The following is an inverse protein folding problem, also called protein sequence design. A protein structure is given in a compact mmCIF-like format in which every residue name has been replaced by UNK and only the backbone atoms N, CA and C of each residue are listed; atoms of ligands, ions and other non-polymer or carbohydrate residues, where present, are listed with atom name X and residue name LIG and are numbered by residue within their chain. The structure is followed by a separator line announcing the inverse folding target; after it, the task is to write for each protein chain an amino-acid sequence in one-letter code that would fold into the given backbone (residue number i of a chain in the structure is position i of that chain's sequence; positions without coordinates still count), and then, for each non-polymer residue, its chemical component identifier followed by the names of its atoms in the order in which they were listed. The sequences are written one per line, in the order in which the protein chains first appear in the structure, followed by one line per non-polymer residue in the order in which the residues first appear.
data_IF_727026503490
#
_entry.id   IF_727026503490
#
_cell.length_a   1.000
_cell.length_b   1.000
_cell.length_c   1.000
_cell.angle_alpha   90.00
_cell.angle_beta   90.00
_cell.angle_gamma   90.00
#
_symmetry.space_group_name_H-M   'P 1'
#
loop_
_entity.id
_entity.type
_entity.pdbx_description
1 polymer ?
#
# COMPACT_ATOMS: atom_id res chain seq x y z
N UNK A 1 23.06 -55.94 1.41
CA UNK A 1 24.40 -54.98 1.22
C UNK A 1 24.33 -54.40 1.92
N UNK A 2 24.53 -53.98 3.21
CA UNK A 2 26.03 -54.16 3.64
C UNK A 2 26.72 -53.05 3.46
N UNK A 3 27.08 -51.65 4.24
CA UNK A 3 27.53 -51.58 5.84
C UNK A 3 27.10 -50.22 5.49
N UNK A 4 26.53 -50.12 7.38
CA UNK A 4 26.98 -49.90 8.48
C UNK A 4 28.63 -48.54 9.01
N UNK A 5 28.45 -47.43 9.81
CA UNK A 5 29.09 -47.56 10.62
C UNK A 5 28.90 -46.15 11.13
N UNK A 6 28.05 -45.41 12.00
CA UNK A 6 28.57 -45.53 13.85
C UNK A 6 29.25 -43.96 14.45
N UNK A 7 28.44 -43.57 15.10
CA UNK A 7 29.13 -42.66 16.00
C UNK A 7 29.72 -42.94 16.60
N UNK A 8 30.63 -41.75 17.40
CA UNK A 8 30.50 -41.57 18.79
C UNK A 8 30.23 -40.19 19.32
N UNK A 9 29.47 -39.64 20.13
CA UNK A 9 29.41 -38.14 20.95
C UNK A 9 31.06 -38.40 22.22
N UNK A 10 31.35 -36.83 22.55
CA UNK A 10 32.16 -36.70 23.72
C UNK A 10 31.40 -35.14 24.49
N UNK A 11 30.76 -35.82 25.43
CA UNK A 11 30.43 -34.58 26.86
C UNK A 11 31.95 -34.78 27.18
N UNK A 12 31.92 -33.66 28.25
CA UNK A 12 32.47 -34.04 29.85
C UNK A 12 32.88 -32.30 30.08
N UNK A 13 31.99 -31.63 30.80
CA UNK A 13 32.01 -31.80 32.58
C UNK A 13 33.50 -30.39 33.21
N UNK A 14 32.48 -29.30 33.73
CA UNK A 14 33.03 -28.79 35.01
C UNK A 14 33.96 -28.39 35.65
N UNK A 15 34.26 -27.32 36.12
CA UNK A 15 33.81 -26.07 37.03
C UNK A 15 35.07 -25.84 37.44
N UNK A 16 34.94 -24.35 38.22
CA UNK A 16 35.18 -22.91 38.51
C UNK A 16 36.21 -23.23 39.89
N UNK A 17 36.89 -22.11 40.40
CA UNK A 17 36.60 -20.79 40.79
C UNK A 17 37.58 -19.48 40.78
N UNK A 18 37.63 -18.34 41.00
CA UNK A 18 37.98 -17.06 41.94
C UNK A 18 37.11 -15.77 41.45
N UNK A 19 36.02 -15.04 42.31
CA UNK A 19 36.45 -14.53 43.61
C UNK A 19 36.98 -12.98 43.43
N UNK A 20 36.17 -12.09 44.11
CA UNK A 20 36.75 -10.46 44.36
C UNK A 20 36.66 -9.48 43.69
N UNK A 21 35.90 -8.52 43.91
CA UNK A 21 35.31 -8.18 45.12
C UNK A 21 34.64 -6.81 45.15
N UNK A 22 33.60 -6.92 46.35
CA UNK A 22 32.19 -6.32 46.50
C UNK A 22 32.33 -4.40 46.47
N UNK A 23 31.23 -3.53 46.00
CA UNK A 23 30.40 -2.60 46.98
C UNK A 23 29.84 -2.10 46.02
N UNK A 24 28.29 -2.05 46.08
CA UNK A 24 27.90 -1.52 47.80
C UNK A 24 27.27 0.30 47.02
N UNK A 25 25.84 0.31 47.30
CA UNK A 25 25.26 1.58 47.40
C UNK A 25 24.34 1.89 45.57
N UNK A 26 23.20 1.80 46.14
CA UNK A 26 22.25 2.49 46.50
C UNK A 26 21.08 3.25 45.69
N UNK A 27 20.43 2.58 45.70
CA UNK A 27 19.13 2.91 44.86
C UNK A 27 18.14 4.21 44.94
N UNK A 28 18.10 4.91 44.36
CA UNK A 28 17.41 6.44 44.08
C UNK A 28 16.21 6.03 43.38
N UNK A 29 14.88 6.04 44.53
CA UNK A 29 13.92 6.73 44.26
C UNK A 29 14.34 7.88 43.27
N UNK A 30 13.35 7.47 41.88
CA UNK A 30 13.13 9.20 41.10
C UNK A 30 11.15 8.78 40.82
N UNK A 31 11.27 10.30 41.78
CA UNK A 31 9.83 10.91 41.59
C UNK A 31 9.31 11.29 40.48
N UNK A 32 7.99 10.57 40.03
CA UNK A 32 7.51 11.25 39.32
C UNK A 32 7.46 12.85 39.25
N UNK A 33 7.73 13.23 38.07
CA UNK A 33 7.87 14.69 37.68
C UNK A 33 7.29 14.70 36.57
N UNK A 34 5.94 15.68 36.86
CA UNK A 34 5.35 16.22 35.70
C UNK A 34 6.15 17.36 35.14
N UNK A 35 6.52 16.92 34.03
CA UNK A 35 7.05 18.02 33.40
C UNK A 35 6.44 18.94 32.51
N UNK A 36 5.78 19.64 32.61
CA UNK A 36 4.87 21.11 31.67
C UNK A 36 5.77 22.11 31.68
N UNK A 37 6.27 21.81 30.32
CA UNK A 37 7.36 23.01 29.91
C UNK A 37 7.89 23.56 28.68
N UNK A 38 8.25 24.54 28.48
CA UNK A 38 8.03 25.06 26.73
C UNK A 38 9.42 24.29 25.64
N UNK A 39 9.95 23.45 26.19
CA UNK A 39 10.57 22.48 25.82
C UNK A 39 9.53 21.68 24.50
N UNK A 40 8.70 21.44 24.90
CA UNK A 40 7.78 20.86 23.94
C UNK A 40 6.87 21.69 22.94
N UNK A 41 6.89 23.10 23.08
CA UNK A 41 6.59 24.02 22.40
C UNK A 41 7.76 24.63 20.87
N UNK A 42 8.83 24.21 21.56
CA UNK A 42 10.46 24.55 20.35
C UNK A 42 10.06 23.17 19.41
N UNK A 43 10.14 21.70 19.72
CA UNK A 43 9.80 20.78 19.03
C UNK A 43 9.05 20.85 17.97
N UNK A 44 7.50 21.39 18.01
CA UNK A 44 6.62 21.57 17.32
C UNK A 44 6.54 23.22 16.46
N UNK A 45 7.06 23.84 17.30
CA UNK A 45 7.58 24.86 16.00
C UNK A 45 8.57 24.71 15.32
N UNK A 46 9.61 23.82 15.01
CA UNK A 46 10.25 23.48 14.19
C UNK A 46 9.94 22.75 13.14
N UNK A 47 8.77 21.23 13.59
CA UNK A 47 7.75 20.69 12.75
C UNK A 47 6.98 21.43 11.72
N UNK A 48 6.62 23.03 12.64
CA UNK A 48 5.93 23.38 11.74
C UNK A 48 6.69 24.42 10.71
N UNK A 49 7.90 25.02 10.85
CA UNK A 49 8.69 25.37 10.14
C UNK A 49 9.26 24.85 8.62
N UNK A 50 9.49 23.44 9.15
CA UNK A 50 9.79 22.42 8.16
C UNK A 50 8.68 22.22 7.73
N UNK A 51 7.62 21.94 8.20
CA UNK A 51 6.17 21.73 7.41
C UNK A 51 6.19 23.10 6.09
N UNK A 52 5.65 24.28 6.68
CA UNK A 52 6.05 25.61 5.63
C UNK A 52 7.38 25.03 4.94
N UNK A 53 8.33 25.06 4.53
CA UNK A 53 9.46 24.96 3.60
C UNK A 53 9.61 23.94 3.41
N UNK A 54 8.94 22.56 3.19
CA UNK A 54 8.47 21.58 2.42
C UNK A 54 7.53 22.27 1.44
N UNK A 55 6.18 22.75 2.43
CA UNK A 55 5.03 23.37 1.59
C UNK A 55 5.50 24.72 0.55
N UNK A 56 6.47 24.84 0.79
CA UNK A 56 6.89 26.45 -0.01
C UNK A 56 7.92 25.65 -0.98
N UNK A 57 8.57 24.43 -0.83
CA UNK A 57 8.86 23.47 -2.22
C UNK A 57 7.77 23.15 -2.84
N UNK A 58 6.68 22.27 -2.03
CA UNK A 58 5.97 21.89 -2.86
C UNK A 58 5.10 23.27 -3.79
N UNK A 59 5.16 24.22 -3.39
CA UNK A 59 3.98 25.31 -3.60
C UNK A 59 5.18 26.37 -4.56
N UNK A 60 6.39 26.36 -5.00
CA UNK A 60 6.69 26.64 -5.91
C UNK A 60 6.68 25.52 -7.36
N UNK A 61 6.38 24.19 -7.03
CA UNK A 61 5.60 23.32 -8.14
C UNK A 61 4.65 23.60 -8.59
N UNK A 62 4.27 24.30 -9.48
CA UNK A 62 2.82 24.26 -9.91
C UNK A 62 2.75 23.15 -10.62
N UNK A 63 1.78 22.37 -9.88
CA UNK A 63 0.99 21.12 -10.47
C UNK A 63 -0.22 22.29 -10.59
N UNK A 64 -0.30 21.95 -11.78
CA UNK A 64 -2.26 22.64 -12.15
C UNK A 64 -3.55 21.78 -11.68
N UNK A 65 -3.46 21.64 -10.28
CA UNK A 65 -4.47 20.55 -9.66
C UNK A 65 -5.34 21.75 -9.28
N UNK A 66 -6.52 21.77 -9.44
CA UNK A 66 -7.69 22.08 -9.65
C UNK A 66 -8.20 22.36 -7.63
N UNK A 67 -8.56 23.26 -6.98
CA UNK A 67 -9.25 23.53 -5.90
C UNK A 67 -9.60 22.26 -4.75
N UNK A 68 -9.06 21.00 -4.08
CA UNK A 68 -9.16 20.27 -3.54
C UNK A 68 -10.89 20.81 -2.90
N UNK A 69 -11.46 19.99 -2.96
CA UNK A 69 -13.41 19.74 -2.32
C UNK A 69 -12.92 18.34 -1.55
N UNK A 70 -13.04 18.68 -0.10
CA UNK A 70 -13.42 17.45 0.89
C UNK A 70 -14.59 16.95 0.46
N UNK A 71 -13.96 15.45 0.47
CA UNK A 71 -15.10 14.67 0.19
C UNK A 71 -16.21 14.63 2.03
N UNK A 72 -17.54 14.62 1.63
CA UNK A 72 -17.83 15.03 3.32
C UNK A 72 -17.03 14.32 4.03
N UNK A 73 -17.10 15.06 5.56
CA UNK A 73 -15.93 14.56 6.55
C UNK A 73 -16.81 13.39 6.85
N UNK A 74 -16.21 11.89 7.15
CA UNK A 74 -16.61 11.02 8.21
C UNK A 74 -16.74 12.00 9.41
N UNK A 75 -17.80 11.76 10.06
CA UNK A 75 -17.52 12.05 11.47
C UNK A 75 -16.78 11.46 12.25
N UNK A 76 -16.30 11.29 13.15
CA UNK A 76 -15.57 9.62 14.01
C UNK A 76 -16.96 9.76 14.76
N UNK A 77 -17.85 9.00 14.23
CA UNK A 77 -19.20 8.53 15.14
C UNK A 77 -18.31 7.29 15.40
N UNK A 78 -18.66 6.49 16.82
CA UNK A 78 -18.36 5.89 17.46
C UNK A 78 -19.35 5.18 17.20
N UNK A 79 -19.04 3.81 16.19
CA UNK A 79 -20.08 2.41 15.69
C UNK A 79 -19.68 1.59 14.97
N UNK A 80 -19.67 0.50 15.06
CA UNK A 80 -19.16 -0.89 14.85
C UNK A 80 -19.20 -1.38 13.63
N UNK A 81 -19.13 -0.48 12.36
CA UNK A 81 -18.82 0.18 11.12
C UNK A 81 -17.76 -0.27 10.31
N UNK A 82 -17.44 -1.06 9.36
CA UNK A 82 -16.22 -1.50 8.66
C UNK A 82 -15.48 -0.47 8.02
N UNK A 83 -14.64 0.05 7.86
CA UNK A 83 -14.19 1.52 6.75
C UNK A 83 -15.25 1.50 5.70
N UNK A 84 -14.95 1.93 5.20
CA UNK A 84 -14.97 2.61 3.13
C UNK A 84 -14.30 2.27 2.60
N UNK A 85 -14.13 1.42 1.61
CA UNK A 85 -12.93 0.77 0.95
C UNK A 85 -13.25 1.88 -0.26
N UNK A 86 -12.23 2.22 -0.63
CA UNK A 86 -12.38 2.85 -2.40
C UNK A 86 -11.56 2.05 -3.03
N UNK A 87 -11.66 2.63 -4.49
CA UNK A 87 -11.43 1.61 -5.75
C UNK A 87 -11.65 2.59 -6.41
N UNK A 88 -10.77 2.40 -7.57
CA UNK A 88 -10.33 3.42 -9.12
C UNK A 88 -10.66 2.70 -10.32
N UNK A 89 -11.92 3.05 -11.21
CA UNK A 89 -11.68 2.21 -12.27
C UNK A 89 -11.91 3.50 -13.38
N UNK A 90 -11.11 3.16 -14.65
CA UNK A 90 -10.95 3.68 -16.11
C UNK A 90 -11.35 2.74 -17.29
N UNK A 91 -12.61 2.93 -17.27
CA UNK A 91 -12.88 1.80 -18.68
C UNK A 91 -14.63 1.83 -18.18
N UNK A 92 -15.49 1.41 -19.67
CA UNK A 92 -17.05 1.43 -20.04
C UNK A 92 -17.32 0.00 -18.98
N UNK A 93 -16.71 -0.75 -18.67
CA UNK A 93 -17.15 -2.14 -18.03
C UNK A 93 -16.65 -2.48 -17.27
N UNK A 94 -17.01 -3.48 -16.20
CA UNK A 94 -16.14 -4.27 -15.25
C UNK A 94 -15.76 -5.52 -15.88
N UNK A 95 -14.84 -5.92 -15.67
CA UNK A 95 -14.66 -7.29 -15.95
C UNK A 95 -14.41 -8.61 -14.59
N UNK A 96 -14.66 -9.68 -15.15
CA UNK A 96 -15.01 -10.45 -13.82
C UNK A 96 -14.06 -10.54 -12.38
N UNK A 97 -12.82 -10.53 -12.86
CA UNK A 97 -12.02 -9.99 -11.29
C UNK A 97 -12.07 -9.03 -10.67
N UNK A 98 -12.20 -7.94 -11.49
CA UNK A 98 -13.04 -6.48 -10.67
C UNK A 98 -14.54 -6.63 -9.71
N UNK A 99 -15.22 -7.31 -10.91
CA UNK A 99 -16.28 -7.80 -9.98
C UNK A 99 -16.38 -8.73 -8.80
N UNK A 100 -15.19 -9.54 -8.84
CA UNK A 100 -15.16 -10.17 -7.56
C UNK A 100 -14.34 -9.88 -6.48
N UNK A 101 -13.60 -9.03 -6.54
CA UNK A 101 -12.75 -7.96 -6.02
C UNK A 101 -14.16 -6.89 -5.10
N UNK A 102 -14.86 -6.65 -5.97
CA UNK A 102 -15.94 -5.70 -4.92
C UNK A 102 -17.03 -6.16 -4.32
N UNK A 103 -17.44 -7.41 -4.87
CA UNK A 103 -18.47 -8.53 -4.17
C UNK A 103 -17.92 -8.85 -2.98
N UNK A 104 -16.65 -9.36 -3.22
CA UNK A 104 -15.82 -9.72 -1.50
C UNK A 104 -15.68 -8.84 -0.54
N UNK A 105 -15.75 -7.52 -0.88
CA UNK A 105 -15.45 -6.49 0.40
C UNK A 105 -17.21 -6.24 0.58
N UNK A 106 -18.12 -5.99 -0.28
CA UNK A 106 -19.63 -6.03 0.00
C UNK A 106 -19.60 -7.08 1.02
N UNK A 107 -19.35 -8.57 0.85
CA UNK A 107 -19.39 -9.43 1.61
C UNK A 107 -18.47 -9.14 2.75
N UNK A 108 -18.04 -8.74 3.36
CA UNK A 108 -17.24 -8.74 4.52
C UNK A 108 -17.92 -7.34 5.31
N UNK A 109 -19.16 -6.67 4.84
CA UNK A 109 -19.84 -5.68 5.51
C UNK A 109 -19.16 -4.25 5.53
N UNK A 110 -18.00 -4.06 4.10
CA UNK A 110 -17.66 -2.83 3.80
C UNK A 110 -18.27 -1.98 2.91
N UNK A 111 -18.82 -0.59 3.20
CA UNK A 111 -19.20 0.05 1.78
C UNK A 111 -17.56 0.05 0.80
N UNK A 112 -18.56 -0.08 -0.45
CA UNK A 112 -17.73 -0.23 -1.39
C UNK A 112 -17.67 0.95 -2.30
N UNK A 113 -16.68 2.22 -2.50
CA UNK A 113 -17.14 3.33 -3.44
C UNK A 113 -16.17 3.09 -4.33
N UNK A 114 -16.95 3.21 -5.78
CA UNK A 114 -15.94 2.82 -7.40
C UNK A 114 -16.02 4.80 -7.77
N UNK A 115 -14.43 5.15 -8.05
CA UNK A 115 -14.10 5.87 -8.29
C UNK A 115 -13.97 5.53 -9.71
N UNK A 116 -15.18 6.50 -10.77
CA UNK A 116 -14.95 6.36 -12.24
C UNK A 116 -14.87 7.98 -12.72
N UNK A 117 -14.81 7.96 -13.98
CA UNK A 117 -14.64 9.28 -14.83
C UNK A 117 -15.88 9.55 -15.81
N UNK A 118 -16.39 8.11 -16.30
CA UNK A 118 -17.28 7.81 -17.36
C UNK A 118 -18.08 7.06 -16.53
N UNK A 119 -19.67 6.41 -16.95
CA UNK A 119 -20.75 5.57 -16.88
C UNK A 119 -20.04 4.28 -16.48
N UNK A 120 -20.15 3.16 -15.83
CA UNK A 120 -19.63 1.85 -16.09
C UNK A 120 -20.76 1.11 -16.36
N UNK A 121 -21.01 0.50 -16.80
CA UNK A 121 -21.77 -0.82 -17.21
C UNK A 121 -21.66 -1.96 -15.60
N UNK A 122 -22.64 -2.61 -15.87
CA UNK A 122 -22.64 -4.07 -14.50
C UNK A 122 -21.97 -3.67 -13.34
N UNK A 123 -22.03 -2.37 -12.83
CA UNK A 123 -21.94 -1.88 -11.60
C UNK A 123 -22.99 -2.22 -10.92
N UNK A 124 -22.48 -2.79 -9.49
CA UNK A 124 -23.43 -3.74 -8.45
C UNK A 124 -24.09 -2.61 -7.78
N UNK A 125 -25.83 -2.44 -7.35
CA UNK A 125 -26.33 -1.71 -7.05
C UNK A 125 -26.02 -1.08 -5.59
N UNK A 126 -25.58 -2.14 -4.81
CA UNK A 126 -24.99 -1.19 -3.37
C UNK A 126 -23.57 -0.70 -3.40
N UNK A 127 -22.78 -0.30 -4.72
CA UNK A 127 -21.49 0.54 -4.67
C UNK A 127 -22.33 1.88 -4.88
N UNK A 128 -21.36 2.77 -4.32
CA UNK A 128 -21.33 4.20 -4.43
C UNK A 128 -20.73 4.49 -5.53
N UNK A 129 -21.09 4.81 -6.66
CA UNK A 129 -20.19 5.76 -7.69
C UNK A 129 -19.88 7.33 -7.35
N UNK A 130 -18.44 7.50 -7.31
CA UNK A 130 -17.83 8.98 -6.94
C UNK A 130 -17.13 9.24 -8.17
N UNK A 131 -17.20 10.23 -8.77
CA UNK A 131 -16.79 10.93 -9.63
C UNK A 131 -15.58 11.29 -9.12
N UNK A 132 -14.52 10.22 -10.23
CA UNK A 132 -12.81 10.71 -9.62
C UNK A 132 -12.26 11.78 -9.84
N UNK A 133 -13.05 12.66 -11.09
CA UNK A 133 -12.72 14.06 -10.99
C UNK A 133 -12.51 15.00 -9.77
N UNK A 134 -13.78 14.29 -8.93
CA UNK A 134 -13.05 14.96 -7.74
C UNK A 134 -11.99 14.94 -6.75
N UNK A 135 -11.61 14.06 -6.70
CA UNK A 135 -10.11 13.66 -6.40
C UNK A 135 -8.58 14.00 -7.27
N UNK A 136 -9.37 13.28 -8.72
CA UNK A 136 -7.77 13.95 -9.18
C UNK A 136 -8.57 14.04 -10.74
N UNK A 137 -8.39 15.08 -11.65
CA UNK A 137 -8.70 15.59 -12.47
C UNK A 137 -8.31 14.42 -13.81
N UNK A 138 -9.24 13.91 -14.60
CA UNK A 138 -8.55 13.07 -15.64
C UNK A 138 -7.77 13.49 -16.66
N UNK A 139 -7.59 15.00 -16.75
CA UNK A 139 -6.81 15.34 -17.31
C UNK A 139 -5.38 14.85 -17.38
N UNK A 140 -5.31 15.05 -15.31
CA UNK A 140 -3.75 14.63 -15.06
C UNK A 140 -3.67 12.71 -15.06
N UNK A 141 -4.92 12.27 -14.81
CA UNK A 141 -4.90 10.77 -15.48
C UNK A 141 -3.86 10.58 -16.54
N UNK A 142 -4.66 11.33 -17.83
CA UNK A 142 -3.74 11.01 -18.98
C UNK A 142 -2.68 11.27 -18.99
N UNK A 143 -2.09 12.46 -18.37
CA UNK A 143 -0.89 12.81 -18.73
C UNK A 143 0.94 11.96 -18.01
N UNK A 144 -0.33 11.09 -16.60
CA UNK A 144 0.61 9.83 -15.91
C UNK A 144 0.44 8.71 -16.97
N UNK A 145 -0.38 8.35 -17.53
CA UNK A 145 -0.31 7.21 -18.50
C UNK A 145 1.18 7.10 -19.11
N UNK A 146 1.58 5.67 -18.68
CA UNK A 146 2.44 5.42 -19.36
C UNK A 146 2.39 5.08 -20.97
N UNK A 147 3.00 5.82 -22.03
CA UNK A 147 3.47 6.26 -23.39
C UNK A 147 3.13 4.79 -24.23
N UNK A 148 4.02 4.34 -24.19
CA UNK A 148 4.34 2.86 -24.70
C UNK A 148 3.44 1.70 -24.31
N UNK A 149 2.82 1.26 -23.10
CA UNK A 149 2.44 0.19 -22.59
C UNK A 149 0.70 0.82 -22.11
N UNK A 150 0.47 2.08 -22.62
CA UNK A 150 -1.02 2.45 -22.41
C UNK A 150 -1.92 2.42 -21.13
N UNK A 151 -0.47 2.06 -19.60
CA UNK A 151 -0.78 1.65 -18.76
C UNK A 151 -1.10 2.69 -17.53
N UNK A 152 -1.96 2.63 -17.07
CA UNK A 152 -2.53 3.95 -15.99
C UNK A 152 -2.27 3.12 -14.45
N UNK A 153 -0.83 2.62 -14.23
CA UNK A 153 -0.28 2.05 -12.96
C UNK A 153 0.04 3.01 -12.32
N UNK A 154 1.21 3.92 -12.72
CA UNK A 154 1.57 5.34 -12.45
C UNK A 154 0.64 6.43 -12.13
N UNK A 155 -0.34 6.47 -12.68
CA UNK A 155 -1.76 7.27 -12.39
C UNK A 155 -2.20 7.10 -11.55
N UNK A 156 -2.69 5.74 -11.20
CA UNK A 156 -3.20 4.82 -10.22
C UNK A 156 -2.78 5.14 -8.78
N UNK A 157 -1.35 5.31 -8.41
CA UNK A 157 -0.80 5.39 -7.56
C UNK A 157 -0.49 7.04 -7.31
N UNK A 158 -0.93 7.74 -8.34
CA UNK A 158 -1.62 9.38 -8.05
C UNK A 158 -2.55 9.05 -7.46
N UNK A 159 -3.17 8.78 -7.74
CA UNK A 159 -4.43 8.72 -7.70
C UNK A 159 -4.82 7.97 -5.65
N UNK A 160 -4.31 7.32 -5.47
CA UNK A 160 -4.61 6.70 -4.31
C UNK A 160 -3.75 7.49 -2.91
N UNK A 161 -2.86 7.91 -3.76
CA UNK A 161 -2.15 8.74 -2.33
C UNK A 161 -2.58 10.69 -2.53
N UNK A 162 -3.16 10.88 -3.21
CA UNK A 162 -4.19 11.93 -3.39
C UNK A 162 -5.62 12.07 -2.20
N UNK A 163 -6.27 10.22 -2.57
CA UNK A 163 -7.16 9.86 -1.96
C UNK A 163 -6.97 9.94 -0.15
N UNK A 164 -5.96 9.99 -0.03
CA UNK A 164 -4.93 10.06 1.47
C UNK A 164 -4.71 11.11 2.12
N UNK A 165 -4.33 11.72 0.97
CA UNK A 165 -4.45 13.23 1.47
C UNK A 165 -5.93 13.94 1.65
N UNK A 166 -7.21 13.98 1.20
CA UNK A 166 -7.81 14.37 1.50
C UNK A 166 -8.83 13.61 2.63
N UNK A 167 -8.38 12.51 3.10
CA UNK A 167 -9.22 12.04 4.10
C UNK A 167 -10.05 10.85 3.43
N UNK A 168 -9.82 10.27 2.19
CA UNK A 168 -10.78 9.33 1.67
C UNK A 168 -10.88 8.21 2.26
N UNK A 169 -9.92 7.20 3.18
CA UNK A 169 -9.93 6.11 3.84
C UNK A 169 -9.86 5.32 3.08
N UNK A 170 -9.65 4.00 3.49
CA UNK A 170 -8.80 2.35 3.03
C UNK A 170 -9.23 2.88 1.87
N UNK A 171 -8.04 2.71 0.88
CA UNK A 171 -7.83 1.93 -0.73
C UNK A 171 -7.67 0.46 -0.64
N UNK A 172 -8.25 0.20 -1.45
CA UNK A 172 -7.85 -1.29 -2.32
C UNK A 172 -8.30 -1.60 -4.15
N UNK A 173 -7.04 -2.03 -4.51
CA UNK A 173 -6.88 -2.43 -5.70
C UNK A 173 -7.99 -3.36 -6.15
N UNK A 174 -8.51 -3.22 -7.76
CA UNK A 174 -9.77 -3.86 -8.05
C UNK A 174 -9.33 -5.21 -8.45
N UNK A 175 -8.36 -6.07 -8.09
CA UNK A 175 -7.99 -7.43 -7.79
C UNK A 175 -7.68 -7.90 -6.61
N UNK A 176 -8.35 -7.35 -5.53
CA UNK A 176 -8.05 -7.90 -4.31
C UNK A 176 -9.02 -8.53 -3.74
N UNK A 177 -9.16 -9.78 -3.51
CA UNK A 177 -10.41 -10.48 -3.20
C UNK A 177 -10.30 -10.41 -1.27
N UNK A 178 -11.29 -9.76 -0.48
CA UNK A 178 -11.50 -9.63 0.63
C UNK A 178 -12.23 -10.78 1.36
N UNK A 179 -11.71 -11.08 2.19
CA UNK A 179 -11.80 -12.83 2.44
C UNK A 179 -12.25 -12.36 4.26
N UNK A 180 -12.04 -11.48 4.76
CA UNK A 180 -12.48 -10.79 6.33
C UNK A 180 -12.24 -9.72 6.60
N UNK A 181 -13.40 -9.11 7.46
CA UNK A 181 -13.16 -7.60 7.70
C UNK A 181 -11.77 -7.13 7.91
N UNK A 182 -11.94 -5.88 7.62
CA UNK A 182 -10.78 -5.28 7.80
C UNK A 182 -10.52 -3.78 8.73
N UNK A 183 -9.66 -3.59 9.80
CA UNK A 183 -10.24 -2.65 10.33
C UNK A 183 -8.99 -1.64 10.54
N UNK A 184 -9.13 -0.56 11.02
CA UNK A 184 -8.18 0.61 10.73
C UNK A 184 -7.39 1.07 12.15
N UNK A 185 -6.85 0.70 12.75
CA UNK A 185 -6.11 0.72 14.36
C UNK A 185 -5.41 1.47 14.84
N UNK A 186 -4.67 2.35 13.64
CA UNK A 186 -3.93 3.19 13.84
C UNK A 186 -3.83 4.32 12.62
N UNK A 187 -2.64 5.18 12.61
CA UNK A 187 -2.71 6.28 11.71
C UNK A 187 -1.85 6.00 10.03
N UNK A 188 -1.68 4.39 9.94
CA UNK A 188 -1.33 3.53 8.77
C UNK A 188 -1.81 2.19 8.89
N UNK A 189 -2.19 1.38 7.49
CA UNK A 189 -2.48 0.25 7.19
C UNK A 189 -1.82 0.14 5.87
N UNK A 190 -0.81 -0.75 5.98
CA UNK A 190 -0.23 -1.61 4.42
C UNK A 190 0.22 -2.88 4.97
N UNK A 191 0.43 -3.42 3.67
CA UNK A 191 0.93 -4.94 4.19
C UNK A 191 2.28 -5.03 3.02
N UNK A 192 3.27 -6.17 4.35
CA UNK A 192 4.55 -6.11 3.26
C UNK A 192 3.89 -7.27 1.99
N UNK A 193 4.41 -6.72 1.12
CA UNK A 193 4.57 -7.61 -0.41
C UNK A 193 6.10 -8.66 -0.39
N UNK A 194 7.16 -8.69 -0.03
CA UNK A 194 8.35 -9.11 0.54
C UNK A 194 8.61 -8.32 1.76
N UNK A 195 9.87 -9.61 2.37
CA UNK A 195 10.58 -8.62 3.56
C UNK A 195 11.26 -7.32 3.49
N UNK A 196 11.07 -6.73 2.63
CA UNK A 196 12.06 -5.48 2.17
C UNK A 196 11.21 -4.38 1.52
N UNK A 197 9.68 -4.79 0.97
CA UNK A 197 9.08 -4.64 0.67
C UNK A 197 7.53 -4.11 0.64
N UNK A 198 7.03 -2.64 0.90
CA UNK A 198 5.47 -2.61 0.71
C UNK A 198 4.60 -2.41 -0.20
N UNK A 199 3.44 -3.34 -0.41
CA UNK A 199 2.54 -3.19 -1.31
C UNK A 199 1.45 -2.22 -0.96
N UNK A 200 1.41 -1.43 -2.27
CA UNK A 200 0.16 -0.39 -2.13
C UNK A 200 -1.43 -0.90 -2.46
N UNK A 201 -1.72 -2.23 -3.09
CA UNK A 201 -2.78 -2.60 -3.30
C UNK A 201 -3.85 -2.75 -2.38
N UNK A 202 -3.51 -2.56 -0.85
CA UNK A 202 -4.35 -2.16 0.28
C UNK A 202 -3.44 -1.04 1.04
N UNK A 203 -4.03 -0.44 1.18
CA UNK A 203 -3.51 1.13 1.93
C UNK A 203 -4.58 2.16 1.95
N UNK A 204 -3.87 2.37 3.71
CA UNK A 204 -4.71 3.42 4.42
C UNK A 204 -3.27 4.58 5.30
N UNK A 205 -3.43 5.88 4.92
CA UNK A 205 -2.43 6.81 5.38
C UNK A 205 -3.12 7.84 6.32
N UNK A 206 -3.27 8.13 7.27
CA UNK A 206 -3.84 9.54 8.09
C UNK A 206 -3.34 10.73 7.38
N UNK A 207 -4.05 12.10 6.96
CA UNK A 207 -3.52 13.07 6.19
C UNK A 207 -2.66 13.88 6.79
N UNK A 208 -2.84 13.34 7.95
CA UNK A 208 -1.44 14.61 8.93
C UNK A 208 -0.45 13.69 9.00
N UNK A 209 -0.42 12.80 8.54
CA UNK A 209 1.27 11.67 8.58
C UNK A 209 1.84 12.52 7.48
N UNK A 210 3.35 13.09 7.74
CA UNK A 210 3.96 13.32 6.60
C UNK A 210 4.48 12.81 5.30
N UNK A 211 4.50 11.65 5.59
CA UNK A 211 4.86 10.68 4.41
C UNK A 211 3.59 10.22 3.45
N UNK A 212 2.46 11.00 3.95
CA UNK A 212 1.17 11.15 2.81
C UNK A 212 1.42 12.47 2.32
N UNK A 213 1.93 13.53 2.65
CA UNK A 213 1.69 14.70 2.14
C UNK A 213 3.47 14.53 1.13
N UNK A 214 4.30 13.97 1.15
CA UNK A 214 5.46 13.51 0.75
C UNK A 214 5.12 12.94 -0.87
N UNK A 215 4.47 11.52 -0.82
CA UNK A 215 4.17 10.39 -1.52
C UNK A 215 3.75 11.46 -2.52
N UNK A 216 2.48 12.39 -2.39
CA UNK A 216 2.10 13.38 -3.68
C UNK A 216 3.42 14.57 -4.06
N UNK A 217 4.00 14.91 -2.98
CA UNK A 217 5.08 15.30 -3.93
C UNK A 217 6.04 14.91 -4.95
N UNK A 218 6.08 13.67 -4.60
CA UNK A 218 7.10 12.82 -5.83
C UNK A 218 6.21 12.74 -6.98
N UNK A 219 5.36 13.72 -7.52
CA UNK A 219 4.93 13.54 -8.86
C UNK A 219 5.13 15.19 -9.47
N UNK A 220 5.93 16.14 -8.73
CA UNK A 220 6.70 17.35 -9.63
C UNK A 220 7.16 16.31 -10.70
N UNK A 221 7.10 17.70 -11.42
CA UNK A 221 7.79 17.62 -12.82
C UNK A 221 9.42 18.03 -12.02
N UNK A 222 10.45 17.10 -12.88
CA UNK A 222 12.00 16.83 -12.93
C UNK A 222 12.64 16.78 -11.48
N UNK A 223 11.42 16.55 -10.68
CA UNK A 223 11.79 15.40 -9.61
C UNK A 223 12.27 14.44 -9.69
N UNK A 224 13.47 13.92 -8.99
CA UNK A 224 13.68 12.31 -9.00
C UNK A 224 13.86 11.92 -7.61
N UNK A 225 13.17 11.36 -6.80
CA UNK A 225 13.14 10.38 -5.82
C UNK A 225 14.31 9.58 -5.34
N UNK A 226 14.72 9.99 -4.39
CA UNK A 226 16.21 9.59 -4.00
C UNK A 226 16.49 8.05 -3.98
N UNK A 227 15.81 6.83 -4.26
CA UNK A 227 15.91 5.98 -4.69
C UNK A 227 15.88 5.15 -5.75
N UNK A 228 15.32 5.84 -6.57
CA UNK A 228 15.49 6.09 -7.77
C UNK A 228 16.06 5.32 -8.69
N UNK A 229 16.11 4.01 -9.89
CA UNK A 229 17.16 3.12 -10.11
C UNK A 229 17.96 3.84 -10.89
N UNK A 230 19.34 4.53 -11.00
CA UNK A 230 20.68 5.19 -11.07
C UNK A 230 20.30 4.48 -13.36
N UNK A 231 20.19 3.39 -12.95
CA UNK A 231 20.29 2.33 -14.68
C UNK A 231 19.55 2.86 -15.25
N UNK A 232 18.34 2.78 -15.32
CA UNK A 232 17.00 3.19 -15.51
C UNK A 232 16.53 4.53 -15.91
N UNK A 233 17.06 5.47 -14.92
CA UNK A 233 16.85 6.73 -15.04
C UNK A 233 17.98 8.13 -15.74
N UNK A 234 18.84 6.77 -16.77
CA UNK A 234 19.81 7.65 -17.19
C UNK A 234 19.43 8.59 -18.28
N UNK A 235 18.66 8.28 -19.52
CA UNK A 235 18.38 9.21 -20.19
C UNK A 235 17.11 10.36 -19.89
N UNK A 236 16.58 10.06 -18.77
CA UNK A 236 15.79 11.10 -17.86
C UNK A 236 16.62 12.03 -16.94
N UNK A 237 17.87 11.53 -16.52
CA UNK A 237 18.59 12.60 -16.21
C UNK A 237 19.96 13.41 -16.97
N UNK A 238 19.75 12.25 -18.02
CA UNK A 238 20.23 13.36 -19.01
C UNK A 238 19.16 14.84 -19.53
N UNK A 239 18.28 14.10 -19.96
CA UNK A 239 16.79 15.19 -20.70
C UNK A 239 17.13 16.33 -19.90
N UNK A 240 16.97 15.94 -18.16
CA UNK A 240 17.06 16.69 -16.93
C UNK A 240 18.14 17.68 -17.09
N UNK A 241 19.50 17.23 -17.39
CA UNK A 241 20.92 17.81 -18.01
C UNK A 241 20.67 18.83 -18.59
N UNK A 242 19.98 18.75 -19.45
CA UNK A 242 20.20 19.38 -20.95
C UNK A 242 18.81 20.42 -20.80
N UNK A 243 18.17 20.88 -19.54
CA UNK A 243 17.14 21.29 -19.32
C UNK A 243 15.68 21.26 -19.62
N UNK A 244 15.53 19.79 -20.62
CA UNK A 244 14.25 19.37 -20.96
C UNK A 244 13.64 18.45 -19.62
N UNK A 245 12.30 18.97 -19.84
CA UNK A 245 11.12 18.35 -18.61
C UNK A 245 10.98 17.61 -18.67
N UNK A 246 11.16 16.53 -17.54
CA UNK A 246 11.10 15.15 -16.69
C UNK A 246 9.75 14.47 -16.37
N UNK A 247 9.23 14.48 -16.52
CA UNK A 247 7.70 14.01 -16.06
C UNK A 247 7.95 12.45 -15.34
N UNK A 248 6.72 12.47 -14.01
CA UNK A 248 6.73 10.89 -13.37
C UNK A 248 6.51 9.90 -14.15
N UNK A 249 5.93 10.25 -15.12
CA UNK A 249 6.06 8.82 -16.65
C UNK A 249 7.29 8.51 -16.85
N UNK A 250 7.84 9.37 -17.18
CA UNK A 250 8.89 9.23 -17.69
C UNK A 250 10.80 8.77 -16.85
N UNK A 251 9.96 7.99 -15.58
CA UNK A 251 11.01 7.73 -14.62
C UNK A 251 10.64 6.15 -14.83
N UNK A 252 11.77 5.30 -14.00
CA UNK A 252 11.43 3.99 -14.20
C UNK A 252 10.05 3.70 -13.40
N UNK A 253 9.58 2.24 -14.07
CA UNK A 253 8.45 1.79 -13.43
C UNK A 253 8.74 1.60 -12.18
N UNK A 254 7.48 1.74 -11.23
CA UNK A 254 7.94 1.37 -9.85
C UNK A 254 8.48 2.18 -8.66
N UNK A 255 8.96 3.09 -9.32
CA UNK A 255 9.52 4.13 -8.48
C UNK A 255 8.28 4.84 -7.82
N UNK A 256 7.25 5.23 -7.96
CA UNK A 256 5.92 5.84 -7.22
C UNK A 256 5.47 5.04 -6.73
N UNK A 257 5.29 3.87 -6.65
CA UNK A 257 4.74 2.58 -6.54
C UNK A 257 5.29 1.92 -5.17
N UNK A 258 4.88 0.83 -4.88
CA UNK A 258 5.56 0.05 -3.82
C UNK A 258 6.83 0.78 -3.43
N UNK A 259 8.04 1.07 -3.74
CA UNK A 259 9.25 1.02 -3.52
C UNK A 259 9.33 2.89 -3.31
N UNK A 260 8.12 3.70 -3.13
CA UNK A 260 8.05 5.27 -2.91
C UNK A 260 7.59 4.95 -1.68
N UNK A 261 6.33 4.38 -1.58
CA UNK A 261 5.83 3.90 0.41
C UNK A 261 6.73 3.31 1.09
N UNK A 262 7.55 2.05 0.83
CA UNK A 262 8.84 1.75 1.21
C UNK A 262 9.52 2.77 1.79
N UNK A 263 10.56 3.87 0.54
CA UNK A 263 11.34 4.63 1.13
C UNK A 263 10.23 4.92 2.29
N UNK A 264 9.43 6.04 1.89
CA UNK A 264 8.54 7.14 2.76
C UNK A 264 8.18 6.72 4.21
N UNK A 265 7.88 5.29 4.03
CA UNK A 265 7.41 4.60 5.94
C UNK A 265 8.87 4.50 6.53
N UNK A 266 9.90 4.13 5.93
CA UNK A 266 11.46 3.75 6.36
C UNK A 266 12.06 5.62 6.80
N UNK A 267 11.59 6.08 6.23
CA UNK A 267 12.24 7.61 6.29
C UNK A 267 11.17 8.15 7.52
N UNK A 268 10.12 7.84 7.75
CA UNK A 268 9.24 7.98 8.86
C UNK A 268 8.90 7.30 9.58
N UNK A 269 9.88 6.20 10.07
CA UNK A 269 9.79 5.08 10.93
C UNK A 269 8.33 4.52 10.95
N UNK A 270 7.27 4.41 9.84
CA UNK A 270 6.53 3.49 9.69
C UNK A 270 6.51 2.14 9.02
N UNK A 271 7.43 2.02 8.60
CA UNK A 271 8.12 0.47 8.26
C UNK A 271 7.73 -1.01 8.90
N UNK A 272 8.21 -0.56 10.00
CA UNK A 272 7.92 -1.83 11.15
C UNK A 272 6.40 -1.92 11.48
N UNK A 273 5.11 -0.51 11.16
CA UNK A 273 4.21 -0.79 11.10
C UNK A 273 3.31 -1.66 10.14
N UNK A 274 4.18 -1.69 9.36
CA UNK A 274 3.33 -2.83 7.81
C UNK A 274 3.40 -4.27 8.34
N UNK A 275 1.93 -4.85 7.82
CA UNK A 275 1.38 -5.88 8.39
C UNK A 275 2.46 -7.13 7.91
N UNK A 276 2.67 -8.42 8.35
CA UNK A 276 2.61 -9.31 7.54
C UNK A 276 2.33 -9.79 5.99
N UNK A 277 3.48 -10.39 5.29
CA UNK A 277 2.66 -10.62 3.85
C UNK A 277 1.61 -11.44 4.12
N UNK A 278 1.39 -12.52 5.10
CA UNK A 278 0.50 -13.11 4.91
C UNK A 278 -0.86 -13.02 5.43
N UNK A 279 -1.26 -11.36 5.80
CA UNK A 279 -2.21 -10.99 6.14
C UNK A 279 -2.99 -10.38 4.93
N UNK A 280 -2.19 -9.41 4.01
CA UNK A 280 -2.78 -9.05 2.77
C UNK A 280 -2.66 -9.80 1.35
N UNK A 281 -1.37 -10.74 1.44
CA UNK A 281 -0.97 -10.58 0.45
C UNK A 281 -0.11 -12.39 0.33
N UNK A 282 -0.56 -13.38 0.75
CA UNK A 282 -0.53 -14.63 1.49
C UNK A 282 -0.23 -15.44 -0.58
N UNK A 283 -0.48 -14.94 -1.51
CA UNK A 283 0.12 -15.69 -2.73
C UNK A 283 0.35 -14.71 -3.39
N UNK A 284 2.02 -15.15 -3.68
CA UNK A 284 3.32 -14.81 -4.35
C UNK A 284 3.08 -13.86 -5.78
N UNK A 285 3.24 -12.93 -6.43
CA UNK A 285 3.08 -12.58 -7.62
C UNK A 285 3.61 -13.38 -8.99
N UNK A 286 4.71 -14.72 -8.46
CA UNK A 286 4.64 -15.47 -9.27
C UNK A 286 4.11 -16.52 -9.48
N UNK A 287 3.14 -16.41 -8.49
CA UNK A 287 2.57 -17.71 -8.16
C UNK A 287 1.15 -17.33 -8.51
N UNK A 288 0.82 -16.45 -9.58
CA UNK A 288 -0.56 -15.92 -9.51
C UNK A 288 -1.70 -16.59 -10.28
N UNK A 289 -0.75 -17.34 -11.44
CA UNK A 289 -1.47 -18.44 -12.39
C UNK A 289 -1.96 -19.64 -11.43
N UNK A 290 -1.45 -19.77 -10.47
CA UNK A 290 -2.12 -21.13 -9.76
C UNK A 290 -3.97 -20.77 -9.36
N UNK A 291 -4.25 -19.59 -9.40
CA UNK A 291 -5.67 -19.31 -9.25
C UNK A 291 -6.19 -20.66 -10.02
N UNK A 292 -5.58 -20.62 -11.64
CA UNK A 292 -6.37 -21.02 -12.77
C UNK A 292 -6.10 -22.69 -12.34
N UNK A 293 -5.33 -23.53 -11.29
CA UNK A 293 -5.05 -24.36 -11.42
C UNK A 293 -5.78 -25.11 -10.63
N UNK A 294 -6.49 -25.86 -10.73
CA UNK A 294 -7.84 -27.03 -9.87
C UNK A 294 -6.98 -28.29 -9.06
N UNK A 295 -5.45 -28.41 -9.34
CA UNK A 295 -4.84 -28.78 -8.38
C UNK A 295 -3.83 -28.29 -7.10
N UNK A 296 -4.42 -26.66 -7.50
CA UNK A 296 -3.73 -25.61 -6.45
C UNK A 296 -5.31 -25.57 -5.48
N UNK A 297 -4.69 -25.78 -4.01
CA UNK A 297 -5.76 -25.03 -3.04
C UNK A 297 -5.03 -24.24 -2.10
N UNK A 298 -6.48 -23.23 -2.10
CA UNK A 298 -6.05 -21.86 -1.19
C UNK A 298 -5.75 -21.96 0.47
N UNK A 299 -6.44 -23.17 0.57
CA UNK A 299 -5.54 -23.52 2.21
C UNK A 299 -3.92 -23.72 2.57
N UNK A 300 -3.21 -23.87 1.43
CA UNK A 300 -1.79 -23.81 0.92
C UNK A 300 -1.47 -22.77 1.50
N UNK A 301 -1.93 -21.50 1.02
CA UNK A 301 -1.53 -20.24 1.28
C UNK A 301 -1.70 -19.22 2.50
N UNK A 302 -3.35 -19.65 2.71
CA UNK A 302 -4.21 -18.97 3.65
C UNK A 302 -4.25 -19.20 5.26
N UNK A 303 -4.12 -18.32 5.81
CA UNK A 303 -3.96 -18.45 7.57
C UNK A 303 -4.54 -17.79 8.21
N UNK A 304 -5.05 -18.26 9.43
CA UNK A 304 -5.95 -17.47 10.19
C UNK A 304 -6.06 -16.00 10.53
N UNK A 305 -4.41 -15.40 10.42
CA UNK A 305 -4.56 -13.81 10.25
C UNK A 305 -4.58 -13.15 8.49
N UNK A 306 -5.04 -14.04 7.75
CA UNK A 306 -5.43 -13.79 6.18
C UNK A 306 -6.81 -13.04 6.21
N UNK A 307 -6.74 -11.67 5.51
CA UNK A 307 -7.84 -11.02 5.51
C UNK A 307 -8.10 -10.60 4.27
N UNK A 308 -7.43 -10.44 3.52
CA UNK A 308 -7.16 -10.64 1.85
C UNK A 308 -6.19 -11.68 0.98
N UNK A 309 -6.71 -11.46 -0.32
CA UNK A 309 -5.70 -12.22 -0.89
C UNK A 309 -6.15 -11.22 -2.35
N UNK A 310 -4.93 -10.93 -2.87
CA UNK A 310 -4.19 -10.00 -4.06
C UNK A 310 -4.24 -11.02 -5.26
N UNK A 311 -5.23 -11.01 -6.24
CA UNK A 311 -5.29 -11.48 -7.45
C UNK A 311 -4.15 -11.59 -8.74
N UNK A 312 -3.37 -10.54 -8.51
CA UNK A 312 -1.82 -9.92 -9.47
C UNK A 312 -2.84 -10.03 -10.72
N UNK A 313 -4.06 -9.60 -11.11
CA UNK A 313 -4.71 -9.32 -12.53
C UNK A 313 -3.78 -8.77 -13.57
N UNK A 314 -2.64 -8.10 -13.50
CA UNK A 314 -1.93 -7.96 -14.13
C UNK A 314 -1.15 -9.27 -14.63
N UNK A 315 -0.97 -9.95 -13.81
CA UNK A 315 0.20 -11.07 -14.50
C UNK A 315 -1.15 -12.46 -14.93
N UNK A 316 -1.96 -12.20 -14.63
CA UNK A 316 -3.67 -13.08 -15.55
C UNK A 316 -3.90 -12.61 -17.29
N UNK A 317 -3.19 -11.85 -17.73
CA UNK A 317 -3.39 -11.53 -18.68
C UNK A 317 -3.95 -12.04 -19.90
N UNK A 318 -2.81 -13.20 -20.30
CA UNK A 318 -2.83 -13.97 -21.02
C UNK A 318 -4.17 -15.51 -20.69
N UNK A 319 -4.56 -15.43 -19.83
CA UNK A 319 -5.42 -16.66 -18.98
C UNK A 319 -7.24 -15.49 -18.81
N UNK A 320 -6.99 -14.08 -18.80
CA UNK A 320 -7.92 -13.30 -17.93
C UNK A 320 -9.10 -13.75 -19.41
N UNK A 321 -8.97 -13.58 -20.19
CA UNK A 321 -10.19 -14.23 -21.06
C UNK A 321 -10.74 -15.55 -21.23
N UNK A 322 -9.88 -16.61 -20.86
CA UNK A 322 -10.70 -18.01 -20.53
C UNK A 322 -11.67 -17.92 -18.79
N UNK A 323 -12.36 -18.67 -18.97
CA UNK A 323 -13.14 -18.65 -17.98
C UNK A 323 -12.18 -20.11 -17.02
N UNK A 324 -12.00 -19.40 -15.69
CA UNK A 324 -11.47 -20.46 -14.48
C UNK A 324 -11.78 -22.03 -15.14
N UNK A 325 -10.99 -23.02 -15.07
CA UNK A 325 -11.22 -24.50 -15.01
C UNK A 325 -11.87 -24.65 -13.81
N UNK A 326 -13.14 -25.62 -13.61
CA UNK A 326 -13.75 -25.99 -12.77
C UNK A 326 -12.72 -26.49 -11.24
N UNK A 327 -13.17 -26.51 -10.17
CA UNK A 327 -12.26 -26.95 -8.99
C UNK A 327 -11.34 -25.67 -9.26
N UNK A 328 -10.98 -24.77 -10.21
CA UNK A 328 -9.74 -24.02 -9.52
C UNK A 328 -9.81 -22.71 -8.61
N UNK A 329 -8.73 -22.63 -7.55
CA UNK A 329 -9.60 -21.22 -6.60
C UNK A 329 -10.13 -20.76 -7.18
N UNK A 330 -9.89 -19.71 -8.46
CA UNK A 330 -10.59 -18.66 -9.14
C UNK A 330 -11.74 -18.52 -9.17
N UNK A 331 -12.24 -20.24 -9.43
CA UNK A 331 -13.73 -20.54 -10.02
C UNK A 331 -14.29 -20.78 -8.50
N UNK A 332 -13.58 -21.31 -7.56
CA UNK A 332 -14.50 -21.27 -6.45
C UNK A 332 -15.07 -19.96 -6.16
N UNK A 333 -13.92 -18.80 -5.58
CA UNK A 333 -13.86 -17.95 -5.58
C UNK A 333 -15.45 -16.76 -6.06
N UNK A 334 -15.57 -17.33 -7.42
CA UNK A 334 -16.79 -17.25 -8.34
C UNK A 334 -17.91 -17.53 -7.89
N UNK A 335 -17.94 -18.50 -7.71
CA UNK A 335 -19.33 -19.22 -6.85
C UNK A 335 -19.62 -18.65 -5.53
N UNK A 336 -18.51 -18.71 -4.53
CA UNK A 336 -19.03 -18.06 -2.85
C UNK A 336 -19.44 -16.61 -3.70
N UNK A 337 -19.03 -15.87 -3.79
CA UNK A 337 -19.24 -13.98 -4.03
C UNK A 337 -20.17 -14.35 -4.97
N UNK A 338 -20.62 -15.10 -6.02
CA UNK A 338 -21.90 -14.94 -6.72
C UNK A 338 -21.74 -14.34 -8.47
N UNK A 339 -20.46 -14.01 -8.76
CA UNK A 339 -20.21 -13.77 -9.74
C UNK A 339 -20.23 -14.31 -11.11
#
# INVERSE_FOLDING_TARGET
MQIADSRPAAAFETSPPNKRNRRGGGAPQQSVTTLKGPAFAAEQRHTIEFLSRSIKTAASCKSGGAPLRRIEKHEKAGNMAAPAVNMLWIGDRLGRVELLSIASWLACGHAVRLHVYNPVANVPAEVDLIDAELTVPFASMKRLRHRETGSYALASDYFRYRLQLIDGGLWSDLDVVCLKKVNIDGDCLFGLESATLINGAVLYLDAGLPMTAELEGLFCNNYFPPWTRKRGARMARFKNFIGLPVRPADLPWGTHGPGAITALARKHGRFESALPRGVFYPLDYRQAQAVYDPTFSLDAVLSEQTLTLHLWNEKLRDVKHTPPPAGSPLAQLYTKFGV
#
